data_IF_806307450591
#
_entry.id   IF_806307450591
#
_cell.length_a   1.000
_cell.length_b   1.000
_cell.length_c   1.000
_cell.angle_alpha   90.00
_cell.angle_beta   90.00
_cell.angle_gamma   90.00
#
_symmetry.space_group_name_H-M   'P 1'
#
loop_
_entity.id
_entity.type
_entity.pdbx_description
1 polymer ?
#
# COMPACT_ATOMS: atom_id res chain seq x y z
N UNK A 1 11.51 -10.92 -10.29
CA UNK A 1 11.84 -9.52 -9.76
C UNK A 1 11.49 -9.31 -8.70
N UNK A 2 11.99 -9.22 -7.64
CA UNK A 2 11.84 -8.88 -6.30
C UNK A 2 10.73 -8.20 -5.40
N UNK A 3 10.34 -8.36 -4.23
CA UNK A 3 8.86 -7.49 -4.35
C UNK A 3 9.88 -5.70 -3.92
N UNK A 4 9.21 -4.68 -4.64
CA UNK A 4 9.54 -3.44 -4.93
C UNK A 4 10.03 -2.92 -3.79
N UNK A 5 8.87 -2.98 -2.46
CA UNK A 5 8.84 -2.04 -1.31
C UNK A 5 9.62 -3.16 -0.24
N UNK A 6 10.08 -2.95 1.17
CA UNK A 6 10.39 -3.42 2.22
C UNK A 6 8.95 -3.45 3.15
N UNK A 7 9.25 -5.06 3.73
CA UNK A 7 8.51 -5.28 4.36
C UNK A 7 8.38 -4.49 5.76
N UNK A 8 7.54 -4.70 6.92
CA UNK A 8 7.73 -3.91 8.35
C UNK A 8 9.16 -4.66 8.90
N UNK A 9 9.39 -5.92 8.86
CA UNK A 9 10.25 -6.84 9.54
C UNK A 9 11.58 -5.92 9.10
N UNK A 10 11.46 -5.97 7.88
CA UNK A 10 12.95 -5.73 7.08
C UNK A 10 13.30 -4.06 7.23
N UNK A 11 12.18 -3.27 7.05
CA UNK A 11 12.22 -1.61 7.83
C UNK A 11 12.61 -1.94 8.95
N UNK A 12 12.21 -2.49 10.09
CA UNK A 12 12.45 -2.54 11.31
C UNK A 12 14.39 -2.97 11.95
N UNK A 13 14.69 -3.90 11.26
CA UNK A 13 15.92 -4.25 10.83
C UNK A 13 16.84 -3.39 10.67
N UNK A 14 16.49 -2.55 9.44
CA UNK A 14 16.99 -2.03 8.55
C UNK A 14 17.39 -0.43 9.48
N UNK A 15 16.20 0.17 10.88
CA UNK A 15 16.04 0.52 11.84
C UNK A 15 17.39 0.50 12.59
N UNK A 16 16.78 -0.59 13.57
CA UNK A 16 18.09 -1.40 14.38
C UNK A 16 19.37 -1.14 14.36
N UNK A 17 19.46 -1.93 12.87
CA UNK A 17 21.22 -2.02 12.62
C UNK A 17 21.65 -0.27 12.22
N UNK A 18 20.64 0.76 11.72
CA UNK A 18 20.83 2.34 12.11
C UNK A 18 21.43 2.61 13.59
N UNK A 19 20.22 2.23 14.60
CA UNK A 19 20.59 2.33 16.32
C UNK A 19 22.27 2.17 16.36
N UNK A 20 22.39 0.85 16.26
CA UNK A 20 23.99 0.16 16.27
C UNK A 20 24.52 0.94 15.96
N UNK A 21 24.70 2.39 14.65
CA UNK A 21 25.49 2.91 14.41
C UNK A 21 26.23 2.05 13.22
N UNK A 22 26.00 0.87 12.69
CA UNK A 22 26.35 0.69 11.12
C UNK A 22 26.03 1.48 10.04
N UNK A 23 27.19 1.27 9.08
CA UNK A 23 27.28 2.41 8.03
C UNK A 23 26.20 1.96 6.95
N UNK A 24 25.69 2.94 6.31
CA UNK A 24 24.88 2.26 5.16
C UNK A 24 25.14 1.31 4.47
N UNK A 25 26.27 1.11 4.03
CA UNK A 25 27.07 0.29 2.93
C UNK A 25 26.41 -1.11 3.42
N UNK A 26 27.55 -1.35 4.78
CA UNK A 26 26.75 -2.27 5.56
C UNK A 26 25.79 -2.96 5.86
N UNK A 27 25.05 -1.61 5.88
CA UNK A 27 23.49 -2.12 5.94
C UNK A 27 22.98 -2.56 4.58
N UNK A 28 23.55 -2.56 3.06
CA UNK A 28 23.29 -2.60 2.38
C UNK A 28 23.49 -3.89 2.28
N UNK A 29 24.74 -4.35 2.58
CA UNK A 29 25.39 -5.81 2.30
C UNK A 29 24.60 -7.16 2.86
N UNK A 30 24.23 -6.23 4.32
CA UNK A 30 23.10 -7.08 5.00
C UNK A 30 22.05 -7.45 4.47
N UNK A 31 21.43 -6.52 4.38
CA UNK A 31 20.05 -6.57 4.01
C UNK A 31 19.56 -6.85 2.56
N UNK A 32 21.04 -6.88 1.27
CA UNK A 32 20.74 -7.13 0.49
C UNK A 32 19.69 -6.11 -0.48
N UNK A 33 19.44 -4.59 -0.15
CA UNK A 33 18.54 -3.97 -0.71
C UNK A 33 19.54 -2.50 -1.18
N UNK A 34 18.89 -2.17 -2.58
CA UNK A 34 19.52 -0.89 -2.83
C UNK A 34 19.35 0.16 -1.85
N UNK A 35 21.15 0.76 -1.99
CA UNK A 35 21.42 1.84 -0.89
C UNK A 35 20.20 3.33 -1.18
N UNK A 36 19.61 3.45 -2.62
CA UNK A 36 18.86 4.28 -2.70
C UNK A 36 16.89 3.97 -1.67
N UNK A 37 17.20 2.80 -1.43
CA UNK A 37 15.82 2.53 -0.72
C UNK A 37 15.66 2.63 0.34
N UNK A 38 17.61 2.23 1.17
CA UNK A 38 17.56 2.30 2.71
C UNK A 38 18.11 4.10 2.62
N UNK A 39 18.09 4.93 1.83
CA UNK A 39 18.25 6.51 2.30
C UNK A 39 16.81 6.97 2.44
N UNK A 40 16.06 6.03 1.51
CA UNK A 40 14.73 6.82 1.45
C UNK A 40 13.87 6.35 2.91
N UNK A 41 14.57 5.54 3.24
CA UNK A 41 14.02 5.19 5.05
C UNK A 41 14.31 5.73 5.82
N UNK A 42 15.54 5.68 6.06
CA UNK A 42 16.29 6.74 6.85
C UNK A 42 15.56 7.63 6.47
N UNK A 43 15.63 8.77 5.58
CA UNK A 43 15.05 10.15 5.57
C UNK A 43 13.77 9.95 6.02
N UNK A 44 12.64 8.88 5.99
CA UNK A 44 11.26 8.79 6.41
C UNK A 44 10.94 8.91 7.94
N UNK A 45 12.06 8.00 8.47
CA UNK A 45 12.37 7.43 9.76
C UNK A 45 13.07 8.72 10.64
N UNK A 46 13.50 9.91 9.87
CA UNK A 46 13.94 10.95 10.97
C UNK A 46 13.31 11.45 11.87
N UNK A 47 12.15 11.47 11.41
CA UNK A 47 11.00 12.63 12.12
C UNK A 47 10.05 11.70 12.54
N UNK A 48 10.52 10.95 13.06
CA UNK A 48 9.65 9.61 13.69
C UNK A 48 10.19 9.35 15.10
N UNK A 49 9.40 8.82 15.83
CA UNK A 49 10.38 8.17 17.52
C UNK A 49 10.95 6.98 16.72
N UNK A 50 11.98 6.37 17.57
CA UNK A 50 13.17 5.55 16.79
C UNK A 50 12.58 4.39 17.09
N UNK A 51 11.47 3.87 17.44
CA UNK A 51 10.84 2.76 18.00
C UNK A 51 9.63 2.55 16.46
N UNK A 52 9.41 3.87 16.02
CA UNK A 52 8.11 3.68 14.60
C UNK A 52 8.69 3.54 13.41
N UNK A 53 7.62 2.73 13.02
CA UNK A 53 8.62 2.41 11.69
C UNK A 53 7.33 2.79 10.66
N UNK A 54 8.15 3.99 9.37
CA UNK A 54 7.68 4.32 8.68
C UNK A 54 6.45 4.02 8.03
N UNK A 55 5.35 4.79 8.14
CA UNK A 55 3.80 4.57 7.31
C UNK A 55 4.17 4.30 5.90
N UNK A 56 3.56 3.31 5.15
CA UNK A 56 3.66 3.97 3.35
C UNK A 56 2.31 3.90 3.08
N UNK A 57 1.91 4.96 2.83
CA UNK A 57 0.63 5.68 2.12
C UNK A 57 -0.15 4.48 1.29
N UNK A 58 -1.30 4.41 1.84
CA UNK A 58 -1.41 3.08 0.56
C UNK A 58 -1.70 4.10 -0.87
N UNK A 59 -1.92 3.67 -1.67
CA UNK A 59 -1.50 3.87 -3.27
C UNK A 59 -3.19 4.36 -3.32
N UNK A 60 -3.89 5.70 -3.40
CA UNK A 60 -4.94 5.99 -3.88
C UNK A 60 -5.41 5.58 -5.63
N UNK A 61 -6.35 4.60 -4.95
CA UNK A 61 -7.23 3.96 -5.91
C UNK A 61 -7.83 4.77 -6.47
N UNK A 62 -7.38 4.71 -7.80
CA UNK A 62 -8.37 5.74 -9.00
C UNK A 62 -9.82 6.08 -8.61
N UNK A 63 -10.27 7.06 -9.45
CA UNK A 63 -11.61 7.45 -9.13
C UNK A 63 -12.85 6.00 -9.47
N UNK A 64 -13.55 6.19 -8.54
CA UNK A 64 -14.39 4.99 -8.41
C UNK A 64 -15.08 5.58 -9.72
N UNK A 65 -16.02 4.44 -10.64
CA UNK A 65 -16.59 4.45 -11.60
C UNK A 65 -18.25 4.90 -11.17
N UNK A 66 -18.39 4.01 -10.11
CA UNK A 66 -20.13 4.35 -9.65
C UNK A 66 -19.83 4.75 -8.19
N UNK A 67 -20.77 5.76 -8.20
CA UNK A 67 -21.18 6.05 -6.48
C UNK A 67 -21.52 5.24 -5.56
N UNK A 68 -21.89 5.24 -4.27
CA UNK A 68 -22.61 4.40 -3.24
C UNK A 68 -23.43 4.49 -3.45
N UNK A 69 -24.12 5.42 -4.04
CA UNK A 69 -25.93 5.05 -4.47
C UNK A 69 -26.18 3.89 -5.52
N UNK A 70 -25.28 4.17 -6.74
CA UNK A 70 -25.34 3.65 -7.77
C UNK A 70 -25.07 2.00 -7.19
N UNK A 71 -24.36 2.16 -6.18
CA UNK A 71 -23.92 0.54 -6.42
C UNK A 71 -25.23 -0.34 -4.99
N UNK A 72 -25.81 0.59 -4.14
CA UNK A 72 -27.28 0.45 -3.66
C UNK A 72 -28.17 0.01 -4.48
N UNK A 73 -28.12 0.91 -6.04
CA UNK A 73 -29.53 0.45 -6.77
C UNK A 73 -28.78 -0.83 -7.32
N UNK A 74 -28.04 -1.18 -7.78
CA UNK A 74 -27.23 -2.41 -8.22
C UNK A 74 -27.29 -3.54 -7.54
N UNK A 75 -27.48 -3.38 -6.25
CA UNK A 75 -27.28 -4.63 -5.38
C UNK A 75 -28.69 -4.87 -4.91
N UNK A 76 -29.53 -3.95 -5.02
CA UNK A 76 -31.33 -4.49 -4.89
C UNK A 76 -32.13 -4.48 -5.66
N UNK A 77 -31.26 -4.47 -7.32
CA UNK A 77 -32.21 -4.89 -8.35
C UNK A 77 -31.47 -6.41 -8.56
N UNK A 78 -30.41 -6.85 -8.50
CA UNK A 78 -29.62 -7.87 -8.41
C UNK A 78 -30.47 -8.99 -7.32
N UNK A 79 -30.56 -8.32 -6.43
CA UNK A 79 -31.34 -9.14 -4.91
C UNK A 79 -32.65 -9.20 -5.33
N UNK A 80 -33.59 -8.25 -6.15
CA UNK A 80 -35.50 -8.23 -6.37
C UNK A 80 -34.96 -9.32 -7.25
N UNK A 81 -33.92 -9.45 -8.35
CA UNK A 81 -33.83 -10.51 -9.31
C UNK A 81 -32.69 -10.55 -9.80
N UNK A 82 -32.10 -12.32 -9.53
CA UNK A 82 -30.57 -12.62 -9.59
C UNK A 82 -30.12 -12.78 -11.31
N UNK A 83 -31.63 -12.75 -12.26
CA UNK A 83 -31.42 -13.15 -13.17
C UNK A 83 -31.09 -11.81 -14.24
N UNK A 84 -31.39 -11.23 -13.72
CA UNK A 84 -30.86 -9.90 -14.50
C UNK A 84 -28.89 -9.45 -15.36
N UNK A 85 -29.05 -9.38 -16.27
CA UNK A 85 -27.98 -9.34 -16.75
C UNK A 85 -26.78 -7.75 -16.88
N UNK A 86 -25.90 -7.31 -16.97
CA UNK A 86 -25.42 -6.12 -16.31
C UNK A 86 -25.77 -5.49 -17.51
N UNK A 87 -25.73 -6.07 -18.88
CA UNK A 87 -26.39 -5.11 -20.03
C UNK A 87 -28.25 -4.32 -19.40
N UNK A 88 -28.87 -5.31 -19.02
CA UNK A 88 -30.29 -4.57 -18.10
C UNK A 88 -30.14 -3.82 -17.19
N UNK A 89 -29.36 -4.04 -16.03
CA UNK A 89 -29.18 -3.08 -15.13
C UNK A 89 -28.72 -1.78 -15.83
N UNK A 90 -27.58 -1.72 -16.61
CA UNK A 90 -26.86 -0.29 -17.19
C UNK A 90 -28.11 0.60 -17.69
N UNK A 91 -28.93 0.02 -18.67
CA UNK A 91 -30.41 0.25 -18.96
C UNK A 91 -31.28 0.95 -18.09
N UNK A 92 -31.71 0.28 -16.86
CA UNK A 92 -32.29 0.90 -15.76
C UNK A 92 -31.57 2.01 -15.22
N UNK A 93 -30.59 2.08 -14.92
CA UNK A 93 -29.83 2.85 -13.70
C UNK A 93 -28.60 3.31 -14.83
N UNK A 94 -28.98 3.88 -15.58
CA UNK A 94 -27.57 4.96 -16.79
C UNK A 94 -26.21 5.78 -15.43
#
# INVERSE_FOLDING_TARGET
>A
MGPKNLSDVEKARTLALREEKVTVNQIVKRTGRSKATIMRLLAAARHLSPTTIPWHKPCCRGPRKTTQLTDCLLKLAVTRNPRLTAKELKKMYP
#
